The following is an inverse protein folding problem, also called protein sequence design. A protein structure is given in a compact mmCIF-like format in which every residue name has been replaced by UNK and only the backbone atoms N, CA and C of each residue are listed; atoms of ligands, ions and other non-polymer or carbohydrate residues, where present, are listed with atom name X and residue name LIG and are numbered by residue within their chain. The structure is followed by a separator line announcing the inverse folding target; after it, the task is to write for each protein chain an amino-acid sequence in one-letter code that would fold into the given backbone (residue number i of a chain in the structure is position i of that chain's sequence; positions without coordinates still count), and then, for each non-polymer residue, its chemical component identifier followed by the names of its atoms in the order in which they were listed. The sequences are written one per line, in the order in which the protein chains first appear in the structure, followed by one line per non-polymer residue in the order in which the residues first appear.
data_IF_208508970987
#
_entry.id   IF_208508970987
#
_cell.length_a   1.000
_cell.length_b   1.000
_cell.length_c   1.000
_cell.angle_alpha   90.00
_cell.angle_beta   90.00
_cell.angle_gamma   90.00
#
_symmetry.space_group_name_H-M   'P 1'
#
loop_
_entity.id
_entity.type
_entity.pdbx_description
1 polymer ?
#
# COMPACT_ATOMS: atom_id res chain seq x y z
N UNK A 1 5.33 8.52 0.70
CA UNK A 1 3.24 8.45 -0.11
C UNK A 1 2.83 7.34 0.94
N UNK A 2 2.85 6.45 0.83
CA UNK A 2 2.65 5.59 1.49
C UNK A 2 2.58 5.04 3.07
N UNK A 3 3.87 5.20 3.71
CA UNK A 3 4.40 5.44 4.87
C UNK A 3 4.05 6.56 5.40
N UNK A 4 3.93 7.81 4.84
CA UNK A 4 3.43 9.21 5.50
C UNK A 4 1.94 8.61 5.93
N UNK A 5 0.80 8.03 5.19
CA UNK A 5 -0.25 8.18 5.22
C UNK A 5 -0.46 7.02 6.91
N UNK A 6 0.26 5.77 6.88
CA UNK A 6 0.33 4.44 7.58
C UNK A 6 1.18 5.33 8.78
N UNK A 7 1.54 6.32 8.93
CA UNK A 7 2.22 6.57 9.83
C UNK A 7 1.14 7.94 10.75
N UNK A 8 0.60 8.36 9.80
CA UNK A 8 -0.67 9.76 9.99
C UNK A 8 -1.84 8.91 10.71
N UNK A 9 -2.14 7.72 10.45
CA UNK A 9 -3.37 6.81 10.85
C UNK A 9 -2.71 6.62 11.68
N UNK A 10 -1.78 6.12 12.28
CA UNK A 10 -0.95 5.45 13.64
C UNK A 10 -1.43 6.69 14.73
N UNK A 11 -0.51 7.74 14.11
CA UNK A 11 -0.73 8.89 15.25
C UNK A 11 -2.44 9.23 15.88
N UNK A 12 -3.12 9.12 14.76
CA UNK A 12 -4.19 9.94 14.84
C UNK A 12 -5.35 9.07 15.67
N UNK A 13 -5.11 7.67 15.22
CA UNK A 13 -6.49 6.98 15.49
C UNK A 13 -5.68 5.74 16.66
N UNK A 14 -4.90 5.91 16.96
CA UNK A 14 -4.20 5.00 18.31
C UNK A 14 -4.21 3.54 18.15
N UNK A 15 -4.28 2.49 16.51
CA UNK A 15 -4.75 1.75 16.48
C UNK A 15 -4.17 0.50 16.53
N UNK A 16 -4.62 -0.94 17.04
CA UNK A 16 -3.64 -1.65 17.36
C UNK A 16 -2.97 -2.29 15.98
N UNK A 17 -2.85 -2.09 14.75
CA UNK A 17 -2.45 -2.39 13.79
C UNK A 17 -2.72 -1.76 12.76
N UNK A 18 -2.00 -1.47 11.04
CA UNK A 18 -2.57 -0.74 10.38
C UNK A 18 -1.85 -1.26 8.92
N UNK A 19 -2.47 -1.22 8.06
CA UNK A 19 -1.96 -1.78 6.84
C UNK A 19 -2.27 -0.72 5.86
N UNK A 20 -1.51 -0.18 4.62
CA UNK A 20 -1.71 0.75 3.48
C UNK A 20 -1.35 -0.24 2.34
N UNK A 21 -1.89 -0.12 2.01
CA UNK A 21 -1.86 -0.51 -0.28
C UNK A 21 -1.84 0.48 -0.65
N UNK A 22 -1.12 0.67 -2.07
CA UNK A 22 -1.37 1.77 -2.92
C UNK A 22 -0.73 1.41 -4.24
N UNK A 23 -1.90 1.35 -5.02
CA UNK A 23 -1.47 0.64 -6.78
C UNK A 23 -2.01 1.76 -7.29
N UNK A 24 -1.09 2.45 -8.40
CA UNK A 24 -0.90 3.70 -9.20
C UNK A 24 -0.25 3.07 -10.49
N UNK A 25 -0.64 3.96 -11.47
CA UNK A 25 -0.27 3.85 -12.99
C UNK A 25 0.98 5.15 -12.73
N UNK A 26 1.82 5.23 -13.36
CA UNK A 26 3.02 6.63 -13.04
C UNK A 26 2.90 6.84 -14.40
N UNK A 27 2.14 7.74 -14.84
CA UNK A 27 1.66 8.90 -16.17
C UNK A 27 3.16 9.16 -16.82
N UNK A 28 3.51 9.67 -16.23
CA UNK A 28 5.13 10.37 -16.92
C UNK A 28 5.97 9.42 -17.07
N UNK A 29 6.15 7.84 -16.77
CA UNK A 29 6.75 6.66 -17.50
C UNK A 29 5.54 5.95 -18.41
N UNK A 30 4.27 6.39 -18.60
CA UNK A 30 3.40 5.83 -19.51
C UNK A 30 3.43 6.50 -21.02
N UNK A 31 3.65 7.95 -20.21
CA UNK A 31 2.97 8.85 -21.43
C UNK A 31 4.72 9.67 -21.99
N UNK A 32 5.42 9.97 -21.08
CA UNK A 32 6.68 10.17 -21.23
C UNK A 32 7.76 9.14 -21.32
N UNK A 33 8.84 9.65 -21.58
CA UNK A 33 10.12 8.46 -20.99
C UNK A 33 10.07 7.20 -22.02
N UNK A 34 10.33 6.33 -21.57
CA UNK A 34 10.28 4.77 -21.78
C UNK A 34 9.07 4.51 -22.23
N UNK A 35 8.18 5.12 -22.33
CA UNK A 35 6.98 4.77 -22.94
C UNK A 35 6.21 3.49 -22.42
N UNK A 36 6.37 2.63 -21.18
CA UNK A 36 6.41 1.42 -20.69
C UNK A 36 4.63 1.74 -20.57
N UNK A 37 3.79 1.18 -21.95
CA UNK A 37 2.19 0.20 -21.65
C UNK A 37 2.17 -0.10 -19.96
N UNK A 38 1.55 0.22 -19.32
CA UNK A 38 1.28 -0.35 -17.54
C UNK A 38 1.66 0.32 -16.72
N UNK A 39 2.85 1.07 -17.18
CA UNK A 39 3.60 1.44 -15.92
C UNK A 39 2.47 1.73 -14.68
N UNK A 40 2.84 0.40 -13.71
CA UNK A 40 2.28 0.45 -12.49
C UNK A 40 3.19 -0.01 -11.22
N UNK A 41 2.85 0.78 -10.58
CA UNK A 41 3.56 0.14 -9.10
C UNK A 41 2.90 0.17 -8.15
N UNK A 42 2.67 -0.90 -7.53
CA UNK A 42 2.00 -1.33 -6.05
C UNK A 42 3.02 -0.61 -4.49
N UNK A 43 2.73 -0.35 -3.93
CA UNK A 43 3.56 -0.04 -2.53
C UNK A 43 3.16 -0.65 -1.42
N UNK A 44 3.51 -0.83 -0.01
CA UNK A 44 2.51 -0.82 1.16
C UNK A 44 3.36 -0.44 2.09
N UNK A 45 2.97 -0.28 2.63
CA UNK A 45 3.22 0.07 4.69
C UNK A 45 2.47 -0.58 5.82
N UNK A 46 3.09 -1.04 6.68
CA UNK A 46 2.33 -1.63 7.96
C UNK A 46 2.78 -1.47 8.98
N UNK A 47 2.04 -1.73 10.33
CA UNK A 47 2.25 -1.05 11.60
C UNK A 47 1.63 -2.04 12.41
N UNK A 48 2.14 -2.43 13.96
CA UNK A 48 1.13 -3.06 14.18
C UNK A 48 0.71 -4.12 14.52
N UNK A 49 0.08 -4.31 14.61
CA UNK A 49 -0.88 -5.84 14.97
C UNK A 49 -0.25 -6.93 13.42
N UNK A 50 -0.66 -6.06 12.38
CA UNK A 50 -0.38 -6.80 11.02
C UNK A 50 0.77 -6.56 10.61
N UNK A 51 2.00 -6.78 11.83
CA UNK A 51 3.68 -7.13 11.52
C UNK A 51 3.47 -8.60 11.02
N UNK A 52 2.17 -9.49 12.09
CA UNK A 52 2.08 -10.61 12.15
C UNK A 52 2.09 -11.56 10.72
N UNK A 53 2.69 -12.12 10.54
CA UNK A 53 2.96 -12.22 9.07
C UNK A 53 1.23 -13.42 8.37
N UNK A 54 0.64 -13.83 9.73
CA UNK A 54 -0.89 -14.82 9.49
C UNK A 54 -1.47 -13.82 9.13
N UNK A 55 -2.17 -12.37 10.18
CA UNK A 55 -2.92 -11.93 9.80
C UNK A 55 -2.64 -10.78 8.90
N UNK A 56 -1.70 -10.46 8.53
CA UNK A 56 -1.22 -9.65 7.22
C UNK A 56 -1.74 -10.47 5.96
N UNK A 57 -1.68 -11.61 5.71
CA UNK A 57 -1.85 -12.32 4.45
C UNK A 57 -3.15 -12.54 4.46
N UNK A 58 -3.88 -12.42 5.66
CA UNK A 58 -5.70 -12.41 5.30
C UNK A 58 -5.90 -11.20 5.46
N UNK A 59 -5.73 -9.99 5.72
CA UNK A 59 -5.95 -9.07 5.40
C UNK A 59 -5.52 -8.61 3.76
N UNK A 60 -4.11 -9.21 3.05
CA UNK A 60 -3.83 -8.56 1.74
C UNK A 60 -4.55 -9.56 0.80
N UNK A 61 -5.30 -10.91 1.36
CA UNK A 61 -5.99 -11.64 0.87
C UNK A 61 -6.93 -11.17 0.19
N UNK A 62 -8.10 -10.52 1.61
CA UNK A 62 -9.40 -9.64 1.54
C UNK A 62 -9.03 -8.45 0.58
N UNK A 63 -8.57 -7.75 0.24
CA UNK A 63 -8.35 -6.83 -0.31
C UNK A 63 -8.04 -6.91 -1.46
N UNK A 64 -7.37 -7.84 -2.26
CA UNK A 64 -6.82 -8.09 -3.42
C UNK A 64 -7.93 -9.25 -4.30
N UNK A 65 -8.35 -9.85 -3.96
CA UNK A 65 -9.74 -10.63 -4.48
C UNK A 65 -11.16 -9.93 -4.72
N UNK A 66 -10.63 -9.01 -5.90
CA UNK A 66 -11.34 -8.25 -6.08
C UNK A 66 -11.57 -8.54 -7.69
#
# INVERSE_FOLDING_TARGET
MTTQIADALVEILDPLGVIVIIDCEHLCMSMRGVKKSQARTTTSAVRGALLNAATRAEAISLITHR
#
